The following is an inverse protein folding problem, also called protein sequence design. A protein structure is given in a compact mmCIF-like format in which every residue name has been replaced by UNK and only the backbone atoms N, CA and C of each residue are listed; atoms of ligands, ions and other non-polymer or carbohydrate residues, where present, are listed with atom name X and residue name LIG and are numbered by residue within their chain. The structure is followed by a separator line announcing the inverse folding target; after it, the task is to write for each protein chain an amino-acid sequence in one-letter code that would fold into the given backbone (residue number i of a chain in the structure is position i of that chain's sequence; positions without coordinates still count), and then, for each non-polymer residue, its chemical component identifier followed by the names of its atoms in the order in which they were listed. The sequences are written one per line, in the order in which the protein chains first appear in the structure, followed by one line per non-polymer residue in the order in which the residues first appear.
data_IF_979468186515
#
_entry.id   IF_979468186515
#
_cell.length_a   1.000
_cell.length_b   1.000
_cell.length_c   1.000
_cell.angle_alpha   90.00
_cell.angle_beta   90.00
_cell.angle_gamma   90.00
#
_symmetry.space_group_name_H-M   'P 1'
#
loop_
_entity.id
_entity.type
_entity.pdbx_description
1 polymer ?
#
# COMPACT_ATOMS: atom_id res chain seq x y z
N UNK A 1 -30.15 15.28 -14.65
CA UNK A 1 -29.48 14.50 -15.30
C UNK A 1 -28.30 14.44 -14.95
N UNK A 2 -27.30 12.98 -14.53
CA UNK A 2 -27.66 11.73 -13.72
C UNK A 2 -27.45 11.68 -12.70
N UNK A 3 -27.55 11.23 -12.06
CA UNK A 3 -27.52 9.97 -10.95
C UNK A 3 -25.72 10.13 -10.27
N UNK A 4 -26.15 10.41 -8.94
CA UNK A 4 -25.14 10.01 -7.59
C UNK A 4 -25.26 8.90 -6.92
N UNK A 5 -25.38 7.72 -7.61
CA UNK A 5 -25.06 6.55 -6.94
C UNK A 5 -24.41 6.14 -6.67
N UNK A 6 -24.21 6.16 -5.28
CA UNK A 6 -22.98 5.02 -3.94
C UNK A 6 -21.85 4.14 -5.14
N UNK A 7 -20.60 4.66 -4.42
CA UNK A 7 -20.52 3.15 -3.70
C UNK A 7 -20.71 2.69 -3.12
N UNK A 8 -21.70 1.50 -2.59
CA UNK A 8 -22.07 0.56 -1.33
C UNK A 8 -20.88 0.34 -1.17
N UNK A 9 -20.14 0.45 0.43
CA UNK A 9 -20.12 0.19 1.46
C UNK A 9 -19.91 -2.41 0.90
N UNK A 10 -19.03 -2.22 0.80
CA UNK A 10 -19.55 -4.03 0.70
C UNK A 10 -19.53 -4.60 2.24
N UNK A 11 -20.99 -4.13 2.56
CA UNK A 11 -21.51 -4.76 3.81
C UNK A 11 -21.68 -6.13 3.14
N UNK A 12 -20.22 -6.97 3.56
CA UNK A 12 -20.41 -8.00 3.95
C UNK A 12 -21.90 -8.67 4.67
N UNK A 13 -22.99 -9.02 3.84
CA UNK A 13 -23.98 -9.71 3.98
C UNK A 13 -23.46 -11.30 3.93
N UNK A 14 -22.81 -11.34 5.33
CA UNK A 14 -22.72 -12.70 5.94
C UNK A 14 -23.86 -13.60 5.24
N UNK A 15 -23.39 -14.13 3.97
CA UNK A 15 -23.77 -15.46 3.42
C UNK A 15 -24.36 -16.36 4.81
N UNK A 16 -25.15 -15.81 5.46
CA UNK A 16 -26.01 -16.82 6.77
C UNK A 16 -26.93 -17.32 5.70
N UNK A 17 -26.68 -18.58 5.24
CA UNK A 17 -27.94 -18.98 3.86
C UNK A 17 -27.20 -20.51 4.27
N UNK A 18 -26.55 -21.11 4.99
CA UNK A 18 -26.38 -22.64 5.41
C UNK A 18 -26.55 -22.78 6.28
N UNK A 19 -27.62 -23.63 6.54
CA UNK A 19 -27.94 -24.36 7.62
C UNK A 19 -28.94 -23.82 9.01
N UNK A 20 -30.55 -23.92 8.84
CA UNK A 20 -31.47 -23.48 9.84
C UNK A 20 -31.26 -23.84 11.30
N UNK A 21 -30.46 -23.69 11.94
CA UNK A 21 -29.58 -23.62 13.68
C UNK A 21 -29.14 -22.41 13.85
N UNK A 22 -29.98 -22.00 14.61
CA UNK A 22 -30.19 -20.47 15.74
C UNK A 22 -28.66 -20.63 16.13
N UNK A 23 -27.54 -20.68 16.45
CA UNK A 23 -26.38 -20.37 17.27
C UNK A 23 -26.91 -19.73 18.62
N UNK A 24 -26.35 -20.55 19.61
CA UNK A 24 -27.07 -19.80 21.02
C UNK A 24 -26.32 -18.46 20.92
N UNK A 25 -26.72 -17.53 22.00
CA UNK A 25 -26.76 -16.49 21.55
C UNK A 25 -24.71 -15.89 22.37
N UNK A 26 -24.50 -16.80 23.01
CA UNK A 26 -23.16 -16.19 23.10
C UNK A 26 -22.51 -16.52 22.10
N UNK A 27 -21.97 -17.56 21.42
CA UNK A 27 -21.65 -17.54 20.28
C UNK A 27 -21.61 -16.87 18.69
N UNK A 28 -23.09 -16.25 18.88
CA UNK A 28 -23.48 -15.37 17.72
C UNK A 28 -22.72 -14.07 18.14
N UNK A 29 -22.57 -13.23 19.91
CA UNK A 29 -21.90 -12.31 20.17
C UNK A 29 -20.69 -12.86 19.71
N UNK A 30 -19.72 -13.65 20.09
CA UNK A 30 -18.16 -14.10 19.51
C UNK A 30 -18.64 -14.06 18.24
N UNK A 31 -19.07 -14.02 17.45
CA UNK A 31 -18.92 -14.31 16.14
C UNK A 31 -19.31 -12.61 15.44
N UNK A 32 -20.21 -11.88 15.66
CA UNK A 32 -19.98 -10.88 15.10
C UNK A 32 -19.13 -9.86 15.58
N UNK A 33 -18.23 -10.37 17.61
CA UNK A 33 -16.93 -9.31 17.39
C UNK A 33 -15.95 -9.88 16.70
N UNK A 34 -15.70 -11.19 16.55
CA UNK A 34 -14.20 -11.88 15.76
C UNK A 34 -15.08 -11.04 13.96
N UNK A 35 -16.07 -11.08 13.32
CA UNK A 35 -16.47 -10.49 12.18
C UNK A 35 -16.31 -8.90 12.02
N UNK A 36 -16.34 -8.59 13.21
CA UNK A 36 -16.11 -6.65 13.41
C UNK A 36 -14.64 -6.30 13.15
N UNK A 37 -13.97 -7.61 13.77
CA UNK A 37 -12.53 -7.79 13.95
C UNK A 37 -11.83 -8.06 12.33
N UNK A 38 -12.29 -9.01 11.89
CA UNK A 38 -11.48 -9.30 10.50
C UNK A 38 -12.13 -8.70 9.60
N UNK A 39 -13.01 -7.32 9.33
CA UNK A 39 -13.34 -6.67 8.83
C UNK A 39 -12.74 -5.14 8.86
N UNK A 40 -12.24 -4.97 10.21
CA UNK A 40 -11.10 -4.14 10.60
C UNK A 40 -9.87 -3.95 9.23
N UNK A 41 -9.67 -5.55 10.14
CA UNK A 41 -8.24 -5.93 9.10
C UNK A 41 -8.30 -5.92 7.53
N UNK A 42 -9.28 -6.34 7.43
CA UNK A 42 -9.28 -6.02 5.38
C UNK A 42 -9.23 -4.82 5.36
N UNK A 43 -10.22 -3.56 5.84
CA UNK A 43 -9.50 -2.34 5.55
C UNK A 43 -8.47 -1.86 5.74
N UNK A 44 -8.05 -2.39 6.95
CA UNK A 44 -6.20 -1.74 7.06
C UNK A 44 -5.57 -2.53 5.47
N UNK A 45 -5.59 -3.86 5.45
CA UNK A 45 -5.04 -4.39 4.89
C UNK A 45 -5.17 -3.66 3.21
N UNK A 46 -6.50 -3.33 2.76
CA UNK A 46 -6.88 -2.31 1.49
C UNK A 46 -6.08 -1.32 1.53
N UNK A 47 -6.27 -0.60 2.62
CA UNK A 47 -4.80 0.57 2.45
C UNK A 47 -3.94 0.51 2.19
N UNK A 48 -3.45 -0.60 3.10
CA UNK A 48 -2.19 -0.58 2.92
C UNK A 48 -1.63 -0.68 1.27
N UNK A 49 -2.55 -1.37 0.84
CA UNK A 49 -2.29 -2.23 -0.54
C UNK A 49 -2.20 -0.88 -1.51
N UNK A 50 -3.30 -0.08 -1.34
CA UNK A 50 -3.09 1.33 -1.81
C UNK A 50 -1.89 1.84 -1.76
N UNK A 51 -1.59 1.88 -0.64
CA UNK A 51 -0.51 2.86 -0.67
C UNK A 51 1.11 2.27 -0.79
N UNK A 52 1.05 0.89 -0.88
CA UNK A 52 2.00 0.06 -1.82
C UNK A 52 2.33 0.30 -3.20
N UNK A 53 0.83 0.93 -3.76
CA UNK A 53 0.87 1.12 -5.71
C UNK A 53 1.41 2.27 -5.51
N UNK A 54 1.06 3.17 -4.90
CA UNK A 54 1.09 4.96 -4.83
C UNK A 54 3.16 5.06 -4.77
N UNK A 55 3.53 4.22 -3.74
CA UNK A 55 4.91 4.17 -3.40
C UNK A 55 6.20 3.32 -4.54
N UNK A 56 5.30 2.00 -5.27
CA UNK A 56 6.19 1.70 -6.34
C UNK A 56 5.96 2.28 -7.51
N UNK A 57 4.70 3.12 -7.63
CA UNK A 57 4.81 4.34 -8.96
C UNK A 57 5.47 6.01 -8.49
N UNK A 58 5.98 6.36 -7.55
CA UNK A 58 7.08 7.35 -6.33
C UNK A 58 8.28 6.72 -7.35
N UNK A 59 8.64 5.61 -6.94
CA UNK A 59 9.41 4.95 -7.01
C UNK A 59 10.26 4.74 -8.08
N UNK A 60 9.24 4.44 -9.11
CA UNK A 60 9.22 4.08 -10.71
C UNK A 60 9.62 5.75 -11.37
N UNK A 61 8.84 6.80 -10.67
CA UNK A 61 9.16 7.82 -10.87
C UNK A 61 10.60 8.21 -10.47
N UNK A 62 10.90 8.00 -9.63
CA UNK A 62 12.37 8.92 -9.12
C UNK A 62 13.12 8.11 -9.98
N UNK A 63 13.66 6.07 -10.29
CA UNK A 63 13.94 5.76 -11.24
C UNK A 63 14.44 6.37 -12.62
N UNK A 64 13.33 7.05 -13.03
CA UNK A 64 13.35 7.38 -14.63
C UNK A 64 14.04 9.12 -14.47
N UNK A 65 13.59 9.85 -12.95
CA UNK A 65 14.00 10.71 -13.32
C UNK A 65 15.84 11.05 -12.92
N UNK A 66 16.45 9.45 -12.34
CA UNK A 66 17.88 9.17 -12.06
C UNK A 66 18.19 9.09 -13.89
N UNK A 67 17.46 8.18 -14.28
CA UNK A 67 17.80 7.74 -15.38
C UNK A 67 17.81 8.76 -17.07
N UNK A 68 16.76 9.38 -16.99
CA UNK A 68 16.57 10.50 -17.55
C UNK A 68 17.54 11.73 -17.47
N UNK A 69 17.30 12.00 -16.34
CA UNK A 69 18.54 12.87 -15.93
C UNK A 69 19.83 13.06 -16.06
N UNK A 70 20.11 11.31 -15.82
CA UNK A 70 21.68 11.08 -16.38
C UNK A 70 22.15 11.09 -17.49
N UNK A 71 21.24 10.92 -18.44
CA UNK A 71 21.06 10.73 -20.18
C UNK A 71 21.23 12.07 -20.02
N UNK A 72 19.78 12.83 -20.19
CA UNK A 72 19.79 14.14 -20.39
C UNK A 72 21.20 15.09 -20.67
N UNK A 73 21.35 15.11 -18.87
CA UNK A 73 22.76 15.53 -18.03
C UNK A 73 23.92 15.52 -19.61
N UNK A 74 23.98 14.33 -19.90
CA UNK A 74 25.35 13.51 -20.31
C UNK A 74 25.57 14.55 -21.62
N UNK A 75 24.45 14.11 -22.16
CA UNK A 75 24.09 14.91 -23.79
C UNK A 75 24.49 16.00 -23.82
N UNK A 76 23.41 17.09 -22.80
CA UNK A 76 23.50 17.98 -22.84
C UNK A 76 24.83 18.79 -22.32
N UNK A 77 25.50 18.16 -21.38
CA UNK A 77 26.66 18.47 -20.99
C UNK A 77 27.97 18.60 -21.95
N UNK A 78 27.75 17.93 -23.03
CA UNK A 78 29.09 17.47 -24.17
C UNK A 78 28.87 18.65 -24.97
N UNK A 79 27.39 19.26 -25.24
CA UNK A 79 27.53 20.55 -25.95
C UNK A 79 27.24 21.63 -25.42
N UNK A 80 27.71 21.56 -24.11
CA UNK A 80 26.77 23.33 -23.39
C UNK A 80 28.64 24.27 -23.33
N UNK A 81 27.66 25.21 -23.93
CA UNK A 81 29.16 26.38 -23.73
C UNK A 81 29.00 26.88 -22.55
N UNK A 82 30.54 27.04 -22.14
CA UNK A 82 30.72 27.33 -20.59
C UNK A 82 30.41 29.28 -20.39
N UNK A 83 29.71 29.63 -21.32
CA UNK A 83 29.86 31.21 -21.37
C UNK A 83 28.31 31.27 -20.68
N UNK A 84 27.55 30.21 -21.00
CA UNK A 84 26.22 30.83 -20.80
C UNK A 84 25.73 29.78 -19.08
N UNK A 85 27.56 29.59 -18.64
CA UNK A 85 26.88 29.44 -17.03
C UNK A 85 26.34 30.35 -16.11
N UNK A 86 25.80 29.97 -15.16
CA UNK A 86 25.31 30.68 -13.95
C UNK A 86 26.47 30.94 -12.97
N UNK A 87 27.51 30.27 -13.07
CA UNK A 87 29.10 30.80 -12.46
C UNK A 87 29.78 31.44 -13.17
N UNK A 88 29.56 31.55 -14.06
CA UNK A 88 30.64 32.57 -15.22
C UNK A 88 31.92 33.51 -14.53
N UNK A 89 30.87 34.31 -13.32
CA UNK A 89 31.41 35.20 -12.18
C UNK A 89 32.44 35.11 -11.28
N UNK A 90 31.83 33.72 -11.31
CA UNK A 90 32.41 33.14 -9.78
C UNK A 90 33.52 32.28 -9.57
N UNK A 91 33.64 31.45 -10.86
CA UNK A 91 34.51 29.92 -11.03
C UNK A 91 35.22 30.46 -12.81
N UNK A 92 36.30 30.38 -12.55
CA UNK A 92 37.36 30.43 -14.07
C UNK A 92 37.71 29.23 -14.33
N UNK A 93 36.82 28.53 -14.01
CA UNK A 93 37.21 26.84 -14.11
C UNK A 93 35.64 26.31 -15.48
N UNK A 94 36.48 26.06 -16.29
CA UNK A 94 35.37 25.64 -17.59
C UNK A 94 34.44 24.79 -16.97
N UNK A 95 34.99 23.43 -16.54
CA UNK A 95 34.61 22.22 -16.56
C UNK A 95 33.44 22.44 -15.34
N UNK A 96 33.83 23.01 -14.29
CA UNK A 96 32.52 23.53 -13.37
C UNK A 96 31.31 24.88 -14.20
N UNK A 97 31.91 25.40 -14.71
CA UNK A 97 30.94 26.21 -15.54
C UNK A 97 29.65 25.51 -16.35
N UNK A 98 30.56 24.62 -16.90
CA UNK A 98 29.43 23.40 -17.83
C UNK A 98 28.82 22.93 -16.86
N UNK A 99 29.12 22.65 -15.92
CA UNK A 99 27.87 21.54 -14.98
C UNK A 99 26.86 22.58 -14.54
N UNK A 100 26.85 23.81 -14.40
CA UNK A 100 25.51 25.20 -14.51
C UNK A 100 25.77 25.68 -15.23
N UNK A 101 25.45 25.07 -16.59
CA UNK A 101 24.56 25.40 -17.56
C UNK A 101 22.86 25.15 -17.36
N UNK A 102 21.74 25.62 -17.54
CA UNK A 102 20.36 25.48 -17.89
C UNK A 102 20.47 24.02 -17.46
N UNK A 103 20.48 23.43 -18.67
CA UNK A 103 20.17 22.30 -18.93
C UNK A 103 20.94 20.99 -18.20
N UNK A 104 22.67 20.64 -18.20
CA UNK A 104 22.93 20.28 -17.65
C UNK A 104 22.58 20.25 -15.65
N UNK A 105 22.38 21.75 -15.38
CA UNK A 105 22.48 21.96 -13.76
C UNK A 105 20.81 21.16 -13.72
N UNK A 106 19.35 21.63 -14.29
CA UNK A 106 18.63 20.91 -14.26
C UNK A 106 18.46 19.31 -14.29
N UNK A 107 19.21 18.82 -15.19
CA UNK A 107 19.49 17.41 -15.40
C UNK A 107 20.10 16.63 -13.99
N UNK A 108 21.08 17.45 -13.41
CA UNK A 108 21.93 17.52 -12.19
C UNK A 108 21.14 17.07 -10.96
N UNK A 109 20.14 18.34 -10.43
CA UNK A 109 18.74 18.24 -10.17
C UNK A 109 18.40 17.29 -9.94
N UNK A 110 17.88 16.93 -11.18
CA UNK A 110 16.78 15.62 -11.10
C UNK A 110 17.25 14.18 -10.61
N UNK A 111 18.72 14.03 -11.06
CA UNK A 111 19.86 12.92 -10.88
C UNK A 111 19.68 13.07 -9.30
N UNK A 112 20.09 14.04 -8.54
CA UNK A 112 20.35 14.45 -7.34
C UNK A 112 19.12 14.06 -6.09
N UNK A 113 17.87 14.72 -6.70
CA UNK A 113 16.48 14.21 -6.09
C UNK A 113 15.66 12.73 -6.21
N UNK A 114 16.27 12.42 -7.50
CA UNK A 114 16.17 10.94 -7.57
C UNK A 114 16.80 9.84 -6.38
N UNK A 115 18.62 10.45 -6.38
CA UNK A 115 19.07 9.48 -5.62
C UNK A 115 18.96 9.32 -4.01
N UNK A 116 18.44 10.57 -3.21
CA UNK A 116 17.80 10.81 -1.95
C UNK A 116 16.41 10.57 -1.59
N UNK A 117 16.30 10.67 -3.03
CA UNK A 117 14.59 10.11 -2.89
C UNK A 117 14.10 8.27 -2.85
N UNK A 118 14.88 7.91 -3.67
CA UNK A 118 15.18 6.54 -3.85
C UNK A 118 15.33 5.88 -2.87
N UNK A 119 15.96 5.82 -1.86
CA UNK A 119 16.14 5.17 -0.54
C UNK A 119 15.17 4.98 0.35
N UNK A 120 14.49 5.92 0.59
CA UNK A 120 13.29 6.13 1.22
C UNK A 120 12.12 5.47 0.75
N UNK A 121 11.95 5.33 -0.49
CA UNK A 121 10.84 5.28 -1.36
C UNK A 121 10.79 3.84 -1.14
N UNK A 122 12.02 3.00 -1.24
CA UNK A 122 12.68 1.85 -0.67
C UNK A 122 12.47 1.16 0.01
N UNK A 123 12.50 1.91 1.75
CA UNK A 123 12.49 1.62 2.42
C UNK A 123 11.07 1.31 3.45
N UNK A 124 10.32 2.86 2.68
CA UNK A 124 8.45 2.62 2.91
C UNK A 124 8.58 1.23 2.17
N UNK A 125 8.93 1.00 0.98
CA UNK A 125 8.37 -0.06 0.32
C UNK A 125 8.41 -1.73 0.70
N UNK A 126 9.12 -1.71 1.57
CA UNK A 126 10.08 -2.80 2.26
C UNK A 126 8.89 -3.07 3.75
N UNK A 127 9.00 -1.77 4.41
CA UNK A 127 7.73 -1.44 5.77
C UNK A 127 6.53 -2.00 5.17
N UNK A 128 6.15 -1.21 4.38
CA UNK A 128 4.45 -1.62 3.38
C UNK A 128 4.13 -3.30 3.29
N UNK A 129 5.08 -3.71 2.92
CA UNK A 129 4.74 -4.83 2.62
C UNK A 129 5.13 -6.06 4.08
N UNK A 130 5.89 -5.97 4.90
CA UNK A 130 6.01 -6.87 6.03
C UNK A 130 5.04 -6.58 6.78
N UNK A 131 4.21 -4.75 6.70
CA UNK A 131 3.17 -4.55 7.57
C UNK A 131 1.36 -5.55 6.91
N UNK A 132 1.66 -5.24 5.44
CA UNK A 132 0.55 -6.22 5.11
C UNK A 132 0.37 -7.64 4.87
N UNK A 133 1.95 -8.09 4.87
CA UNK A 133 2.00 -9.92 5.67
C UNK A 133 1.74 -10.08 6.91
N UNK A 134 1.86 -8.81 7.84
CA UNK A 134 0.99 -9.36 9.41
C UNK A 134 0.26 -8.96 9.44
N UNK A 135 -0.90 -8.33 8.75
CA UNK A 135 -2.77 -7.98 8.56
C UNK A 135 -3.17 -9.27 7.35
N UNK A 136 -2.16 -9.76 6.66
CA UNK A 136 -2.92 -11.21 6.12
C UNK A 136 -2.58 -12.47 7.16
N UNK A 137 -1.62 -12.11 7.94
CA UNK A 137 -1.77 -13.55 9.10
C UNK A 137 -2.41 -13.24 9.90
N UNK A 138 -3.01 -12.02 10.46
CA UNK A 138 -3.98 -12.10 11.22
C UNK A 138 -5.34 -12.06 10.43
N UNK A 139 -5.24 -11.68 9.62
CA UNK A 139 -6.84 -12.09 9.43
C UNK A 139 -7.01 -13.85 8.81
N UNK A 140 -5.90 -14.73 8.60
CA UNK A 140 -5.85 -16.32 8.58
C UNK A 140 -5.63 -16.93 9.70
N UNK A 141 -5.50 -15.92 10.46
CA UNK A 141 -5.98 -16.52 11.89
C UNK A 141 -7.05 -16.02 12.59
N UNK A 142 -7.57 -14.95 12.33
CA UNK A 142 -9.50 -14.39 12.43
C UNK A 142 -10.07 -15.67 11.63
N UNK A 143 -9.41 -15.87 10.38
CA UNK A 143 -10.96 -16.88 9.72
C UNK A 143 -10.70 -18.33 10.31
N UNK A 144 -9.61 -18.96 11.20
CA UNK A 144 -9.58 -20.05 11.49
C UNK A 144 -10.33 -19.84 13.14
N UNK A 145 -9.87 -19.20 13.76
CA UNK A 145 -11.00 -19.01 14.86
C UNK A 145 -12.46 -18.40 14.77
N UNK A 146 -12.91 -17.89 14.21
CA UNK A 146 -14.12 -17.77 13.08
C UNK A 146 -14.65 -19.59 13.10
N UNK A 147 -14.11 -20.39 12.25
CA UNK A 147 -14.30 -20.98 11.83
C UNK A 147 -14.41 -22.40 13.02
N UNK A 148 -13.60 -21.70 14.41
CA UNK A 148 -13.92 -22.78 15.58
C UNK A 148 -14.76 -22.03 16.11
N UNK A 149 -15.14 -21.06 16.10
CA UNK A 149 -16.35 -20.46 16.96
C UNK A 149 -17.91 -21.06 16.21
N UNK A 150 -17.67 -21.18 14.93
CA UNK A 150 -19.08 -22.19 13.91
C UNK A 150 -18.96 -23.38 14.23
N UNK A 151 -17.88 -24.20 14.67
CA UNK A 151 -17.67 -25.77 14.77
C UNK A 151 -18.46 -25.65 16.06
N UNK A 152 -17.91 -25.08 17.15
CA UNK A 152 -18.03 -25.55 19.01
C UNK A 152 -20.05 -24.78 19.33
N UNK A 153 -20.22 -23.64 18.31
CA UNK A 153 -21.47 -22.75 18.27
C UNK A 153 -22.84 -24.64 17.53
N UNK A 154 -22.26 -25.48 17.01
CA UNK A 154 -23.39 -25.94 16.34
C UNK A 154 -22.98 -27.30 16.62
N UNK A 155 -21.91 -27.41 17.50
CA UNK A 155 -22.34 -28.97 18.40
C UNK A 155 -22.11 -28.76 19.50
N UNK A 156 -22.80 -27.21 20.27
CA UNK A 156 -23.65 -27.24 21.13
C UNK A 156 -24.62 -27.54 21.07
N UNK A 157 -25.35 -26.28 20.08
CA UNK A 157 -26.94 -26.61 19.80
C UNK A 157 -27.62 -27.89 19.55
N UNK A 158 -26.49 -28.44 18.52
CA UNK A 158 -26.84 -30.28 18.69
C UNK A 158 -26.97 -30.87 19.47
N UNK A 159 -26.08 -30.74 20.66
CA UNK A 159 -26.26 -31.30 22.11
C UNK A 159 -27.68 -30.79 22.98
N UNK A 160 -27.82 -29.89 22.82
CA UNK A 160 -29.16 -29.18 23.58
C UNK A 160 -30.33 -29.68 22.87
N UNK A 161 -30.37 -29.65 21.56
CA UNK A 161 -31.61 -30.36 21.13
C UNK A 161 -31.89 -31.44 21.30
N UNK A 162 -30.39 -32.91 21.57
CA UNK A 162 -30.71 -33.94 21.81
C UNK A 162 -31.36 -34.10 23.36
N UNK A 163 -31.19 -33.08 24.41
CA UNK A 163 -31.49 -33.51 25.54
C UNK A 163 -33.03 -32.77 25.69
N UNK A 164 -33.28 -32.08 24.94
CA UNK A 164 -34.66 -31.31 24.89
C UNK A 164 -35.89 -32.22 24.44
N UNK A 165 -35.29 -33.57 23.59
CA UNK A 165 -36.23 -34.37 22.98
C UNK A 165 -36.32 -35.55 23.77
N UNK A 166 -35.91 -35.70 24.99
CA UNK A 166 -35.94 -36.66 26.13
C UNK A 166 -36.68 -36.18 26.94
#
# INVERSE_FOLDING_TARGET
MSDATSPKSPVAQAQNSAGSTKLPADYQYRLEDCEMALARHHFTRDELQRGLTWTKVSTGFDYALIAFGGYFGWTNYRIAEHEASFLRSVTGNPYIRRVFTPFPFLSLLCVVFGLFALPVDLAALSVAKDRIQMEERAIQNGEVIRQDIIREGTAVASSAKKVAIK
#
